data_IF_041113638758
#
_entry.id   IF_041113638758
#
_cell.length_a   1.000
_cell.length_b   1.000
_cell.length_c   1.000
_cell.angle_alpha   90.00
_cell.angle_beta   90.00
_cell.angle_gamma   90.00
#
_symmetry.space_group_name_H-M   'P 1'
#
loop_
_entity.id
_entity.type
_entity.pdbx_description
1 polymer ?
#
# COMPACT_ATOMS: atom_id res chain seq x y z
N UNK A 1 92.53 10.51 1.33
CA UNK A 1 91.54 10.16 2.88
C UNK A 1 90.40 11.34 3.54
N UNK A 2 89.00 11.06 2.92
CA UNK A 2 88.32 12.57 3.48
C UNK A 2 87.03 11.20 3.40
N UNK A 3 86.33 10.66 4.37
CA UNK A 3 85.35 10.36 4.56
C UNK A 3 84.23 11.34 4.00
N UNK A 4 83.01 10.75 3.61
CA UNK A 4 82.05 11.57 3.53
C UNK A 4 80.51 10.14 3.61
N UNK A 5 79.79 10.15 4.48
CA UNK A 5 78.62 9.97 4.53
C UNK A 5 77.61 9.21 4.00
N UNK A 6 77.04 7.95 4.08
CA UNK A 6 76.03 7.74 3.07
C UNK A 6 74.45 8.24 3.85
N UNK A 7 73.47 8.82 3.01
CA UNK A 7 72.52 9.14 3.62
C UNK A 7 71.54 7.70 3.33
N UNK A 8 71.54 7.34 4.30
CA UNK A 8 70.19 6.28 4.69
C UNK A 8 68.86 7.07 4.87
N UNK A 9 68.14 7.23 3.49
CA UNK A 9 66.44 7.95 3.66
C UNK A 9 65.76 6.72 3.74
N UNK A 10 64.86 6.73 5.05
CA UNK A 10 64.04 6.25 5.55
C UNK A 10 62.85 5.90 4.41
N UNK A 11 62.30 4.56 4.14
CA UNK A 11 60.98 4.14 3.87
C UNK A 11 59.75 5.12 4.61
N UNK A 12 59.26 5.49 3.31
CA UNK A 12 57.70 6.35 3.98
C UNK A 12 56.96 5.10 4.31
N UNK A 13 56.49 5.61 5.98
CA UNK A 13 55.38 4.26 6.28
C UNK A 13 54.75 4.19 5.40
N UNK A 14 53.56 2.98 5.35
CA UNK A 14 52.21 3.42 4.90
C UNK A 14 51.25 4.14 5.36
N UNK A 15 50.27 5.07 5.05
CA UNK A 15 49.47 5.67 5.87
C UNK A 15 48.38 4.67 6.28
N UNK A 16 48.20 4.55 6.87
CA UNK A 16 46.35 3.64 7.34
C UNK A 16 45.20 4.95 7.48
N UNK A 17 44.62 4.99 6.47
CA UNK A 17 43.29 5.62 6.54
C UNK A 17 42.57 5.68 7.30
N UNK A 18 42.47 6.32 8.29
CA UNK A 18 42.12 6.66 10.02
C UNK A 18 40.56 6.45 9.48
N UNK A 19 40.02 4.94 9.85
CA UNK A 19 38.13 5.66 9.29
C UNK A 19 37.45 5.61 11.01
N UNK A 20 37.28 6.93 11.35
CA UNK A 20 37.36 7.38 12.24
C UNK A 20 36.14 8.53 12.32
N UNK A 21 36.15 8.67 11.27
CA UNK A 21 34.67 9.66 10.95
C UNK A 21 32.83 9.08 11.06
N UNK A 22 33.02 7.64 10.74
CA UNK A 22 31.89 7.43 10.36
C UNK A 22 30.88 6.70 11.95
N UNK A 23 31.56 7.17 12.67
CA UNK A 23 30.81 6.97 14.17
C UNK A 23 29.71 8.12 14.15
N UNK A 24 30.14 9.51 13.80
CA UNK A 24 29.26 10.30 14.50
C UNK A 24 27.84 10.70 13.63
N UNK A 25 28.09 10.32 12.25
CA UNK A 25 27.23 10.64 10.99
C UNK A 25 25.88 9.10 11.61
N UNK A 26 26.26 8.19 11.98
CA UNK A 26 26.01 7.14 12.17
C UNK A 26 24.29 7.75 13.77
N UNK A 27 24.78 8.11 14.42
CA UNK A 27 24.08 9.03 16.02
C UNK A 27 23.12 9.90 15.18
N UNK A 28 23.92 11.09 13.97
CA UNK A 28 22.54 11.43 13.29
C UNK A 28 21.33 11.21 12.46
N UNK A 29 21.98 10.13 12.03
CA UNK A 29 21.03 9.49 10.57
C UNK A 29 19.86 8.72 11.50
N UNK A 30 20.32 7.76 12.39
CA UNK A 30 19.37 6.70 13.16
C UNK A 30 18.27 7.16 14.06
N UNK A 31 18.25 8.52 14.66
CA UNK A 31 17.09 8.70 15.15
C UNK A 31 16.12 9.12 14.09
N UNK A 32 15.93 10.09 12.89
CA UNK A 32 15.59 10.26 11.86
C UNK A 32 14.70 9.12 10.82
N UNK A 33 15.42 8.33 10.61
CA UNK A 33 15.35 6.97 9.77
C UNK A 33 14.35 5.99 11.11
N UNK A 34 14.66 6.05 12.10
CA UNK A 34 14.20 4.97 12.92
C UNK A 34 12.10 5.83 13.09
N UNK A 35 12.51 7.24 13.49
CA UNK A 35 10.63 8.03 13.24
C UNK A 35 10.21 7.53 12.03
N UNK A 36 11.28 8.04 11.19
CA UNK A 36 10.46 7.39 9.54
C UNK A 36 10.25 6.49 9.54
N UNK A 37 10.55 5.16 10.10
CA UNK A 37 10.02 3.55 10.46
C UNK A 37 9.14 3.64 11.06
N UNK A 38 8.69 4.58 12.05
CA UNK A 38 7.45 3.81 12.91
C UNK A 38 6.49 4.28 12.45
N UNK A 39 6.75 5.94 11.62
CA UNK A 39 5.33 6.04 10.73
C UNK A 39 5.14 5.23 8.86
N UNK A 40 6.40 4.82 8.73
CA UNK A 40 6.16 4.43 7.45
C UNK A 40 5.54 2.82 7.26
N UNK A 41 6.23 1.90 8.64
CA UNK A 41 5.84 0.44 9.08
C UNK A 41 4.03 0.28 9.02
N UNK A 42 3.49 0.99 9.94
CA UNK A 42 1.89 0.89 10.06
C UNK A 42 1.24 1.51 8.31
N UNK A 43 1.77 2.47 7.67
CA UNK A 43 1.10 2.93 6.64
C UNK A 43 1.58 1.09 5.41
N UNK A 44 2.42 0.83 5.71
CA UNK A 44 2.89 -0.46 4.60
C UNK A 44 1.71 -1.73 5.20
N UNK A 45 1.92 -1.84 6.66
CA UNK A 45 0.77 -2.86 6.38
C UNK A 45 -0.53 -2.50 6.45
N UNK A 46 -1.14 -0.96 6.00
CA UNK A 46 -2.41 -1.21 6.23
C UNK A 46 -2.62 -1.21 4.70
N UNK A 47 -1.52 -1.04 3.75
CA UNK A 47 -1.58 -0.61 2.00
C UNK A 47 -1.54 -2.48 1.67
N UNK A 48 -0.93 -3.16 2.43
CA UNK A 48 -0.34 -4.51 2.19
C UNK A 48 -1.97 -5.44 2.61
N UNK A 49 -3.08 -4.79 3.59
CA UNK A 49 -4.62 -5.21 3.63
C UNK A 49 -4.91 -4.66 2.60
N UNK A 50 -5.12 -3.78 1.80
CA UNK A 50 -5.82 -3.15 0.96
C UNK A 50 -5.16 -4.18 -0.23
N UNK A 51 -4.35 -4.40 -0.45
CA UNK A 51 -4.26 -5.19 -1.46
C UNK A 51 -4.68 -6.20 -1.44
N UNK A 52 -4.60 -6.81 -0.54
CA UNK A 52 -4.89 -8.15 -0.29
C UNK A 52 -6.45 -8.04 -0.38
N UNK A 53 -7.36 -7.02 0.14
CA UNK A 53 -8.81 -6.75 -0.68
C UNK A 53 -8.67 -7.38 -1.37
N UNK A 54 -7.98 -6.08 -2.55
CA UNK A 54 -7.72 -5.79 -3.71
C UNK A 54 -7.99 -7.71 -4.48
N UNK A 55 -6.93 -8.33 -4.27
CA UNK A 55 -6.48 -9.74 -4.28
C UNK A 55 -7.89 -10.66 -4.49
N UNK A 56 -8.50 -10.73 -3.39
CA UNK A 56 -9.51 -11.10 -2.84
C UNK A 56 -11.03 -10.83 -3.77
N UNK A 57 -11.03 -9.11 -4.19
CA UNK A 57 -12.36 -8.92 -4.86
C UNK A 57 -12.11 -9.42 -6.32
N UNK A 58 -10.76 -9.27 -7.38
CA UNK A 58 -10.77 -9.31 -8.75
C UNK A 58 -10.10 -10.91 -8.96
N UNK A 59 -9.97 -11.60 -7.68
CA UNK A 59 -10.12 -13.15 -7.99
C UNK A 59 -11.17 -13.49 -7.85
N UNK A 60 -11.91 -12.79 -6.99
CA UNK A 60 -13.74 -13.95 -7.03
C UNK A 60 -14.38 -13.75 -8.90
N UNK A 61 -15.43 -14.74 -8.85
CA UNK A 61 -15.56 -15.07 -10.45
C UNK A 61 -16.43 -13.71 -10.56
N UNK A 62 -16.58 -12.87 -11.69
CA UNK A 62 -17.67 -12.32 -12.23
C UNK A 62 -19.37 -12.46 -12.46
N UNK A 63 -20.02 -11.78 -12.06
CA UNK A 63 -21.35 -12.74 -12.13
C UNK A 63 -21.71 -13.18 -13.47
N UNK A 64 -22.63 -14.12 -14.22
CA UNK A 64 -22.91 -14.02 -15.46
C UNK A 64 -23.30 -12.76 -16.11
N UNK A 65 -22.93 -12.97 -17.75
CA UNK A 65 -23.07 -11.85 -18.47
C UNK A 65 -22.96 -10.57 -18.00
N UNK A 66 -21.25 -10.28 -17.01
CA UNK A 66 -20.71 -9.20 -16.76
C UNK A 66 -19.43 -9.13 -17.13
N UNK A 67 -18.91 -7.85 -17.76
CA UNK A 67 -17.59 -7.54 -18.25
C UNK A 67 -16.93 -6.33 -17.23
N UNK A 68 -15.19 -6.39 -17.05
CA UNK A 68 -14.91 -5.12 -16.61
C UNK A 68 -15.28 -4.12 -17.36
N UNK A 69 -15.38 -3.12 -16.74
CA UNK A 69 -15.72 -1.57 -17.36
C UNK A 69 -14.87 -0.71 -17.43
N UNK A 70 -14.39 -1.03 -16.23
CA UNK A 70 -12.54 -0.26 -16.27
C UNK A 70 -12.03 -1.81 -15.07
N UNK A 71 -10.78 -2.08 -15.92
CA UNK A 71 -10.05 -3.03 -15.70
C UNK A 71 -8.89 -2.66 -14.37
N UNK A 72 -8.86 -1.54 -14.24
CA UNK A 72 -8.72 -1.07 -12.23
C UNK A 72 -9.29 -1.34 -11.12
N UNK A 73 -9.65 -1.79 -10.56
CA UNK A 73 -10.03 -1.62 -9.00
C UNK A 73 -9.24 -0.28 -8.46
N UNK A 74 -10.25 0.64 -7.91
CA UNK A 74 -10.02 1.45 -7.30
C UNK A 74 -10.08 1.31 -5.82
N UNK A 75 -8.60 0.90 -5.32
CA UNK A 75 -8.79 1.24 -3.69
C UNK A 75 -8.42 2.22 -3.23
N UNK A 76 -8.89 2.59 -1.76
CA UNK A 76 -8.69 3.68 -0.96
C UNK A 76 -9.12 3.20 0.58
N UNK A 77 -7.84 3.70 1.71
CA UNK A 77 -8.09 3.86 3.24
C UNK A 77 -8.37 5.09 3.37
N UNK A 78 -8.98 4.96 4.41
CA UNK A 78 -9.71 6.08 5.04
C UNK A 78 -10.59 6.24 6.38
N UNK A 79 -10.88 7.25 6.77
CA UNK A 79 -12.31 7.66 7.39
C UNK A 79 -13.31 8.35 7.01
N UNK A 80 -14.40 6.64 5.83
CA UNK A 80 -15.34 7.10 5.69
C UNK A 80 -16.94 6.87 6.11
N UNK A 81 -16.88 6.95 7.61
CA UNK A 81 -17.59 6.18 8.30
C UNK A 81 -17.66 6.68 9.45
N UNK A 82 -16.85 8.12 9.66
CA UNK A 82 -17.24 9.14 10.41
C UNK A 82 -16.99 8.84 11.84
N UNK A 83 -15.79 8.13 12.31
CA UNK A 83 -15.09 7.74 13.18
C UNK A 83 -13.83 7.35 13.29
N UNK A 84 -13.10 8.31 14.28
CA UNK A 84 -11.15 7.98 14.20
C UNK A 84 -10.55 6.85 14.85
N UNK A 85 -11.86 5.73 15.61
CA UNK A 85 -11.63 4.44 15.95
C UNK A 85 -11.88 3.37 15.18
N UNK A 86 -12.11 3.40 13.68
CA UNK A 86 -11.80 2.30 12.97
C UNK A 86 -11.29 3.20 11.35
N UNK A 87 -10.42 2.41 10.42
CA UNK A 87 -10.09 2.39 8.85
C UNK A 87 -10.74 1.55 8.51
N UNK A 88 -11.51 2.87 7.01
CA UNK A 88 -12.42 1.98 6.57
C UNK A 88 -11.53 2.17 5.34
N UNK A 89 -11.60 0.05 4.28
CA UNK A 89 -11.16 -0.21 3.18
C UNK A 89 -12.05 -0.11 2.34
N UNK A 90 -11.66 0.25 1.57
CA UNK A 90 -13.03 0.54 0.25
C UNK A 90 -12.06 0.09 -1.11
N UNK A 91 -12.87 -0.51 -1.75
CA UNK A 91 -12.64 -1.04 -3.50
C UNK A 91 -13.66 -1.15 -3.70
N UNK A 92 -13.26 -0.71 -5.21
CA UNK A 92 -14.27 -0.13 -6.05
C UNK A 92 -14.21 -0.51 -7.43
N UNK A 93 -15.11 -1.59 -7.89
CA UNK A 93 -14.66 -2.25 -9.03
C UNK A 93 -15.85 -1.43 -10.32
N UNK A 94 -15.69 -1.24 -11.20
CA UNK A 94 -16.45 -0.82 -12.33
C UNK A 94 -16.96 -2.24 -13.51
N UNK A 95 -18.02 -2.70 -13.48
CA UNK A 95 -18.98 -3.37 -14.29
C UNK A 95 -19.58 -3.00 -15.07
N UNK A 96 -19.68 -3.53 -16.51
CA UNK A 96 -20.87 -3.43 -17.98
C UNK A 96 -21.18 -5.02 -17.48
N UNK A 97 -22.44 -4.82 -17.45
CA UNK A 97 -23.56 -6.05 -16.96
C UNK A 97 -25.11 -5.58 -18.01
N UNK A 98 -26.04 -6.99 -17.99
CA UNK A 98 -27.13 -7.05 -18.54
C UNK A 98 -28.06 -7.43 -17.53
N UNK A 99 -27.46 -7.50 -15.90
CA UNK A 99 -28.07 -7.89 -14.57
C UNK A 99 -28.49 -6.50 -14.14
N UNK A 100 -29.92 -6.30 -12.94
CA UNK A 100 -29.87 -5.20 -12.23
C UNK A 100 -29.08 -5.32 -11.13
N UNK A 101 -28.83 -4.49 -10.86
CA UNK A 101 -27.86 -4.06 -9.55
C UNK A 101 -28.51 -5.09 -8.05
N UNK A 102 -29.48 -5.49 -8.13
CA UNK A 102 -30.06 -6.81 -6.77
C UNK A 102 -29.79 -7.83 -7.64
N UNK A 103 -29.79 -8.80 -8.64
CA UNK A 103 -29.02 -9.64 -9.16
C UNK A 103 -27.54 -9.62 -8.77
N UNK A 104 -26.87 -8.23 -8.59
CA UNK A 104 -25.14 -8.32 -8.32
C UNK A 104 -25.28 -8.27 -7.30
N UNK A 105 -26.36 -7.41 -6.06
CA UNK A 105 -25.79 -7.94 -4.91
C UNK A 105 -25.69 -9.05 -4.31
N UNK A 106 -27.32 -9.47 -5.00
CA UNK A 106 -27.42 -11.27 -4.65
C UNK A 106 -26.16 -11.89 -4.97
N UNK A 107 -25.58 -12.08 -6.02
CA UNK A 107 -24.57 -12.67 -6.39
C UNK A 107 -23.50 -12.59 -5.37
N UNK A 108 -23.32 -11.35 -4.98
CA UNK A 108 -22.04 -11.27 -4.00
C UNK A 108 -22.30 -11.36 -2.46
N UNK A 109 -23.78 -11.35 -2.33
CA UNK A 109 -24.10 -11.47 -0.57
C UNK A 109 -24.07 -13.03 -0.19
N UNK A 110 -23.96 -14.07 -0.79
CA UNK A 110 -22.89 -15.36 -0.69
C UNK A 110 -21.52 -15.39 -0.89
N UNK A 111 -20.26 -13.97 -1.08
CA UNK A 111 -19.36 -14.44 -1.72
C UNK A 111 -18.34 -14.38 -0.37
N UNK A 112 -17.52 -15.33 -0.41
CA UNK A 112 -16.32 -14.86 0.81
C UNK A 112 -15.38 -13.62 1.12
N UNK A 113 -16.14 -12.56 0.32
CA UNK A 113 -15.89 -11.60 0.65
C UNK A 113 -15.93 -10.87 2.21
N UNK A 114 -14.79 -10.53 2.35
CA UNK A 114 -15.12 -9.86 4.16
C UNK A 114 -15.67 -8.46 3.81
N UNK A 115 -16.47 -8.35 3.68
CA UNK A 115 -17.18 -6.77 3.63
C UNK A 115 -18.60 -6.49 3.17
N UNK A 116 -19.07 -4.92 3.04
CA UNK A 116 -20.31 -4.64 2.69
C UNK A 116 -20.16 -4.73 1.29
N UNK A 117 -21.45 -4.89 0.51
CA UNK A 117 -21.06 -4.88 -0.94
C UNK A 117 -22.42 -3.56 -1.37
N UNK A 118 -21.86 -2.75 -1.74
CA UNK A 118 -23.06 -1.84 -2.24
C UNK A 118 -22.93 -1.80 -3.80
N UNK A 119 -23.99 -1.53 -4.24
CA UNK A 119 -23.88 -1.43 -6.28
C UNK A 119 -24.80 0.41 -6.09
N UNK A 120 -23.97 0.89 -7.28
CA UNK A 120 -24.77 1.91 -7.45
C UNK A 120 -24.66 1.54 -9.35
N UNK A 121 -26.04 2.23 -9.67
CA UNK A 121 -26.37 1.77 -11.33
C UNK A 121 -26.26 2.84 -11.98
N UNK A 122 -25.58 3.37 -12.92
CA UNK A 122 -25.60 3.92 -13.82
C UNK A 122 -26.59 3.91 -14.94
N UNK A 123 -27.03 4.57 -15.25
CA UNK A 123 -28.63 4.19 -16.29
C UNK A 123 -28.12 4.57 -17.77
N UNK A 124 -28.18 3.32 -18.33
CA UNK A 124 -28.28 3.63 -19.99
C UNK A 124 -29.63 2.83 -20.33
N UNK A 125 -30.70 3.59 -20.48
CA UNK A 125 -32.25 2.88 -21.40
C UNK A 125 -31.99 2.46 -22.56
N UNK A 126 -31.88 0.71 -22.48
CA UNK A 126 -32.23 0.17 -23.06
C UNK A 126 -30.72 -1.02 -23.72
N UNK A 127 -30.04 -1.30 -22.94
CA UNK A 127 -28.57 -1.51 -23.23
C UNK A 127 -28.07 -2.40 -21.99
N UNK A 128 -26.71 -2.83 -22.10
CA UNK A 128 -25.64 -3.14 -20.79
C UNK A 128 -25.77 -2.28 -20.60
N UNK A 129 -25.66 -2.27 -18.70
CA UNK A 129 -26.01 -1.09 -18.19
C UNK A 129 -24.24 -0.95 -17.09
N UNK A 130 -23.88 0.02 -16.66
CA UNK A 130 -22.48 0.30 -16.15
C UNK A 130 -22.98 0.24 -14.46
N UNK A 131 -22.24 -0.64 -14.00
CA UNK A 131 -22.50 -1.08 -12.50
C UNK A 131 -21.27 -0.82 -11.99
N UNK A 132 -21.28 0.33 -10.45
CA UNK A 132 -20.21 0.32 -9.72
C UNK A 132 -20.12 -0.80 -8.25
N UNK A 133 -19.61 -1.14 -8.51
CA UNK A 133 -19.48 -2.20 -6.99
C UNK A 133 -19.16 -1.80 -6.14
N UNK A 134 -18.85 -1.48 -4.87
CA UNK A 134 -18.10 -0.82 -3.74
C UNK A 134 -18.04 -2.39 -2.19
N UNK A 135 -16.85 -2.72 -2.34
CA UNK A 135 -16.38 -3.69 -1.02
C UNK A 135 -16.06 -2.12 -0.53
N UNK A 136 -16.69 -2.82 1.25
CA UNK A 136 -15.74 -2.32 2.54
C UNK A 136 -15.79 -2.83 3.45
N UNK A 137 -14.71 -2.77 3.69
CA UNK A 137 -14.21 -4.13 4.65
C UNK A 137 -13.73 -3.03 6.32
N UNK A 138 -14.05 -3.19 7.24
CA UNK A 138 -13.72 -2.74 8.44
C UNK A 138 -12.47 -2.81 9.35
N UNK A 139 -11.42 -2.32 9.92
CA UNK A 139 -10.35 -3.19 10.63
C UNK A 139 -10.12 -1.47 12.20
N UNK A 140 -9.53 -2.44 12.74
CA UNK A 140 -8.99 -1.61 14.14
C UNK A 140 -7.62 -0.42 13.03
N UNK A 141 -7.73 1.17 13.55
CA UNK A 141 -6.90 1.93 12.70
C UNK A 141 -5.63 2.14 13.25
N UNK A 142 -5.22 1.38 14.11
CA UNK A 142 -3.68 1.15 14.59
C UNK A 142 -3.12 2.38 14.76
N UNK A 143 -1.71 2.66 14.36
CA UNK A 143 -0.97 4.11 14.03
C UNK A 143 -1.17 4.58 12.73
N UNK A 144 -1.78 4.31 11.89
CA UNK A 144 -1.81 4.77 10.66
C UNK A 144 -2.27 5.96 10.72
N UNK A 145 -1.82 7.17 10.28
CA UNK A 145 -2.43 8.51 10.57
C UNK A 145 -3.36 9.10 9.36
N UNK A 146 -3.65 7.92 8.34
CA UNK A 146 -4.42 7.94 7.40
C UNK A 146 -5.78 7.42 8.50
N UNK A 147 -5.76 6.96 9.58
CA UNK A 147 -7.99 6.42 10.02
C UNK A 147 -7.48 7.45 11.29
N UNK A 148 -7.26 8.21 11.62
CA UNK A 148 -7.52 9.00 12.95
C UNK A 148 -7.55 10.86 11.91
#
# INVERSE_FOLDING_TARGET
>A
MRSGEVPVLLSPAAARPTRRHGRWAGWLIVPPVLLALAVLIPVWAHDARLDEMVRRVTSFPLPPRTTWADPRPQGSVGLQAGNGNRCDYIVRISLTTSLSGQEIADYYRGSPLSGKVYVEQDAPEGGSRGVVVEFTEMHDPGWDLRCH
#
